data_IF_078569282739
#
_entry.id   IF_078569282739
#
_cell.length_a   1.000
_cell.length_b   1.000
_cell.length_c   1.000
_cell.angle_alpha   90.00
_cell.angle_beta   90.00
_cell.angle_gamma   90.00
#
_symmetry.space_group_name_H-M   'P 1'
#
loop_
_entity.id
_entity.type
_entity.pdbx_description
1 polymer ?
#
# COMPACT_ATOMS: atom_id res chain seq x y z
N UNK A 1 19.10 -17.73 -5.03
CA UNK A 1 17.25 -18.07 -5.60
C UNK A 1 16.19 -19.17 -4.85
N UNK A 2 16.79 -19.76 -4.17
CA UNK A 2 15.94 -20.74 -3.64
C UNK A 2 15.29 -20.27 -1.80
N UNK A 3 16.17 -19.35 -1.40
CA UNK A 3 15.49 -18.69 -0.42
C UNK A 3 14.68 -17.03 -0.60
N UNK A 4 15.07 -16.29 -1.27
CA UNK A 4 14.50 -15.45 -2.03
C UNK A 4 12.88 -16.06 -2.22
N UNK A 5 12.84 -17.16 -3.12
CA UNK A 5 11.72 -17.85 -3.79
C UNK A 5 10.62 -17.93 -2.52
N UNK A 6 11.16 -18.97 -1.45
CA UNK A 6 10.69 -19.13 0.07
C UNK A 6 10.60 -17.86 0.48
N UNK A 7 10.89 -16.56 0.62
CA UNK A 7 10.83 -15.26 1.39
C UNK A 7 9.35 -14.78 0.84
N UNK A 8 9.46 -14.58 -0.37
CA UNK A 8 8.11 -14.21 -1.64
C UNK A 8 7.25 -15.14 -1.13
N UNK A 9 7.16 -16.61 -1.56
CA UNK A 9 6.03 -17.59 -1.28
C UNK A 9 5.54 -17.28 0.14
N UNK A 10 6.05 -17.10 1.30
CA UNK A 10 5.53 -16.55 2.85
C UNK A 10 4.58 -15.09 2.22
N UNK A 11 5.84 -14.44 2.00
CA UNK A 11 4.90 -13.14 1.57
C UNK A 11 3.27 -13.10 0.63
N UNK A 12 3.16 -13.62 -0.39
CA UNK A 12 2.54 -13.88 -1.24
C UNK A 12 1.23 -14.78 -0.47
N UNK A 13 1.59 -15.84 0.51
CA UNK A 13 0.36 -16.74 1.03
C UNK A 13 -0.22 -15.61 2.36
N UNK A 14 0.88 -14.79 2.66
CA UNK A 14 -0.11 -13.49 3.56
C UNK A 14 -1.30 -12.88 2.96
N UNK A 15 -0.48 -12.08 1.89
CA UNK A 15 -1.05 -11.42 0.99
C UNK A 15 -1.73 -11.30 0.25
N UNK A 16 -2.59 -12.29 -0.38
CA UNK A 16 -3.72 -12.93 -0.99
C UNK A 16 -4.42 -13.18 -0.19
N UNK A 17 -4.76 -13.61 1.11
CA UNK A 17 -5.70 -13.65 2.15
C UNK A 17 -5.98 -12.29 2.50
N UNK A 18 -5.21 -11.55 2.73
CA UNK A 18 -5.22 -10.07 3.43
C UNK A 18 -6.36 -9.35 2.16
N UNK A 19 -5.71 -9.61 0.79
CA UNK A 19 -6.48 -8.67 -0.31
C UNK A 19 -7.91 -9.77 -0.59
N UNK A 20 -8.18 -10.86 0.00
CA UNK A 20 -9.45 -11.11 -0.33
C UNK A 20 -10.46 -10.57 1.06
N UNK A 21 -9.76 -10.48 2.13
CA UNK A 21 -10.24 -9.61 3.09
C UNK A 21 -10.53 -8.49 3.09
N UNK A 22 -9.78 -7.86 2.19
CA UNK A 22 -9.84 -6.31 1.82
C UNK A 22 -11.24 -6.18 1.10
N UNK A 23 -11.16 -6.84 -0.62
CA UNK A 23 -12.31 -6.55 -1.08
C UNK A 23 -13.67 -7.44 -0.65
N UNK A 24 -14.08 -8.61 0.40
CA UNK A 24 -14.91 -8.96 1.11
C UNK A 24 -15.51 -7.47 1.66
N UNK A 25 -14.26 -7.28 3.02
CA UNK A 25 -14.67 -5.82 4.14
C UNK A 25 -15.56 -5.08 2.98
N UNK A 26 -15.04 -4.63 2.02
CA UNK A 26 -15.52 -3.47 1.28
C UNK A 26 -16.84 -3.72 0.77
N UNK A 27 -16.77 -5.14 -0.22
CA UNK A 27 -18.02 -5.11 -0.45
C UNK A 27 -19.30 -5.43 0.36
N UNK A 28 -18.87 -5.95 1.83
CA UNK A 28 -20.04 -5.79 2.96
C UNK A 28 -20.25 -4.37 3.26
N UNK A 29 -19.22 -3.60 3.45
CA UNK A 29 -19.46 -2.28 3.99
C UNK A 29 -20.31 -1.18 2.57
N UNK A 30 -20.41 -1.58 1.47
CA UNK A 30 -21.27 -1.22 0.07
C UNK A 30 -22.59 -1.89 0.26
N UNK A 31 -22.34 -2.93 0.79
CA UNK A 31 -23.64 -3.32 0.90
C UNK A 31 -24.54 -2.96 2.26
N UNK A 32 -24.21 -3.14 2.99
CA UNK A 32 -24.52 -2.80 4.36
C UNK A 32 -25.29 -1.04 5.04
N UNK A 33 -23.62 -0.87 4.42
CA UNK A 33 -24.12 0.81 5.21
C UNK A 33 -24.50 1.33 3.95
N UNK A 34 -26.04 2.02 3.89
CA UNK A 34 -26.94 3.39 3.17
C UNK A 34 -25.72 4.19 2.84
N UNK A 35 -26.38 4.97 1.90
CA UNK A 35 -25.78 6.62 1.45
C UNK A 35 -26.45 7.49 2.71
N UNK A 36 -25.30 7.91 3.39
CA UNK A 36 -25.65 8.91 3.90
C UNK A 36 -25.65 8.62 5.06
N UNK A 37 -25.50 6.90 5.71
CA UNK A 37 -25.88 6.83 6.82
C UNK A 37 -24.84 7.46 8.29
N UNK A 38 -25.53 7.91 9.39
CA UNK A 38 -24.28 8.66 10.19
C UNK A 38 -23.75 7.91 10.81
N UNK A 39 -22.69 8.53 11.77
CA UNK A 39 -21.18 7.47 12.11
C UNK A 39 -22.13 6.82 13.10
N UNK A 40 -22.92 5.92 13.19
CA UNK A 40 -22.88 5.36 14.38
C UNK A 40 -21.68 4.28 14.69
N UNK A 41 -21.93 3.79 16.34
CA UNK A 41 -20.54 2.69 16.07
C UNK A 41 -20.84 1.56 15.74
N UNK A 42 -21.47 0.96 14.90
CA UNK A 42 -21.88 -0.17 13.96
C UNK A 42 -20.71 0.04 12.55
N UNK A 43 -21.55 1.60 12.09
CA UNK A 43 -20.58 1.07 10.79
C UNK A 43 -19.56 1.52 11.02
N UNK A 44 -19.37 2.77 12.02
CA UNK A 44 -17.65 2.86 12.01
C UNK A 44 -16.75 1.37 12.13
N UNK A 45 -17.49 0.32 12.98
CA UNK A 45 -16.61 -0.77 12.95
C UNK A 45 -16.70 -1.91 11.70
N UNK A 46 -17.83 -1.50 11.13
CA UNK A 46 -17.97 -2.10 9.74
C UNK A 46 -16.50 -1.65 8.92
N UNK A 47 -16.85 -0.04 8.48
CA UNK A 47 -15.90 0.48 7.49
C UNK A 47 -14.46 0.73 8.06
N UNK A 48 -14.16 0.40 9.44
CA UNK A 48 -13.12 0.09 9.71
C UNK A 48 -12.30 -1.44 8.63
N UNK A 49 -13.14 -2.30 8.69
CA UNK A 49 -12.44 -3.38 8.26
C UNK A 49 -11.78 -3.44 7.02
N UNK A 50 -12.03 -2.85 6.02
CA UNK A 50 -10.87 -2.71 4.75
C UNK A 50 -9.39 -1.70 5.56
N UNK A 51 -9.29 -0.89 6.23
CA UNK A 51 -8.49 -0.59 6.88
C UNK A 51 -7.11 -1.32 7.58
N UNK A 52 -8.28 -2.51 8.39
CA UNK A 52 -7.49 -3.29 9.49
C UNK A 52 -6.95 -4.32 8.10
N UNK A 53 -7.49 -4.16 6.86
CA UNK A 53 -6.63 -5.64 5.64
C UNK A 53 -5.53 -4.42 5.15
N UNK A 54 -5.10 -3.35 4.97
CA UNK A 54 -4.20 -2.55 4.53
C UNK A 54 -3.20 -2.72 5.97
N UNK A 55 -3.72 -2.23 7.26
CA UNK A 55 -2.51 -2.36 7.38
C UNK A 55 -1.73 -3.94 7.42
N UNK A 56 -2.37 -5.27 7.41
CA UNK A 56 -2.66 -6.30 6.93
C UNK A 56 -1.20 -6.76 6.23
N UNK A 57 -1.61 -5.63 4.98
CA UNK A 57 -0.24 -5.71 3.53
C UNK A 57 1.02 -5.43 4.07
N UNK A 58 0.67 -3.75 5.19
CA UNK A 58 2.02 -3.41 5.33
C UNK A 58 2.92 -4.47 6.11
N UNK A 59 2.10 -4.83 7.40
CA UNK A 59 2.67 -5.78 8.13
C UNK A 59 3.79 -6.96 6.97
N UNK A 60 2.88 -7.80 6.04
CA UNK A 60 3.07 -9.22 5.29
C UNK A 60 4.67 -8.36 4.56
N UNK A 61 4.61 -6.49 3.84
CA UNK A 61 5.80 -6.02 3.28
C UNK A 61 6.96 -5.87 4.36
N UNK A 62 6.40 -5.53 5.81
CA UNK A 62 7.61 -5.56 6.85
C UNK A 62 8.45 -6.90 6.69
N UNK A 63 7.41 -7.98 7.42
CA UNK A 63 7.90 -9.19 7.34
C UNK A 63 9.06 -9.75 6.22
N UNK A 64 8.55 -9.30 4.92
CA UNK A 64 9.06 -9.81 3.19
C UNK A 64 10.79 -9.47 3.82
N UNK A 65 11.06 -7.79 4.34
CA UNK A 65 11.84 -7.38 4.43
C UNK A 65 12.80 -7.99 5.63
N UNK A 66 12.44 -8.41 6.44
CA UNK A 66 12.84 -9.42 7.82
C UNK A 66 13.06 -10.71 7.07
N UNK A 67 12.21 -11.37 6.36
CA UNK A 67 12.55 -12.62 5.87
C UNK A 67 13.35 -13.12 4.74
N UNK A 68 13.61 -11.88 4.19
CA UNK A 68 14.99 -11.78 3.37
C UNK A 68 16.63 -12.02 3.61
N UNK A 69 16.78 -13.25 3.48
CA UNK A 69 18.29 -13.47 3.39
C UNK A 69 19.40 -12.43 3.21
N UNK A 70 18.93 -12.02 1.67
CA UNK A 70 19.77 -11.35 0.82
C UNK A 70 19.45 -9.85 1.10
N UNK A 71 20.81 -9.79 1.53
CA UNK A 71 20.95 -7.75 1.75
C UNK A 71 20.38 -7.17 0.51
N UNK A 72 21.32 -7.67 -0.88
CA UNK A 72 21.37 -6.82 -2.07
C UNK A 72 19.76 -6.72 -2.47
N UNK A 73 18.69 -8.12 -2.03
CA UNK A 73 17.03 -8.15 -2.87
C UNK A 73 16.30 -6.93 -1.12
N UNK A 74 16.73 -7.18 -0.16
CA UNK A 74 16.54 -6.24 1.04
C UNK A 74 16.56 -4.68 0.37
N UNK A 75 18.06 -4.64 0.35
CA UNK A 75 18.09 -3.23 -0.43
C UNK A 75 17.40 -2.87 -1.46
N UNK A 76 17.27 -3.53 -2.58
CA UNK A 76 15.81 -3.15 -3.56
C UNK A 76 15.22 -2.97 -2.95
N UNK A 77 14.20 -4.05 -2.08
CA UNK A 77 12.63 -3.24 -1.51
C UNK A 77 12.93 -2.59 -0.81
N UNK A 78 13.48 -1.95 0.15
CA UNK A 78 13.89 -0.88 0.86
C UNK A 78 13.43 0.24 0.25
N UNK A 79 14.52 0.24 -1.23
CA UNK A 79 14.53 1.21 -1.69
C UNK A 79 13.00 1.79 -2.64
N UNK A 80 12.51 0.78 -3.06
CA UNK A 80 11.24 0.63 -3.25
C UNK A 80 10.53 1.39 -2.74
N UNK A 81 10.53 0.78 -1.17
CA UNK A 81 9.42 1.85 -0.04
C UNK A 81 9.67 3.03 0.12
N UNK A 82 11.10 3.37 -0.16
CA UNK A 82 11.54 4.92 0.35
C UNK A 82 11.14 5.89 -1.12
N UNK A 83 11.23 5.22 -2.26
CA UNK A 83 10.74 6.07 -3.64
C UNK A 83 9.35 6.26 -3.51
N UNK A 84 8.56 5.16 -2.87
CA UNK A 84 7.04 5.16 -2.66
C UNK A 84 6.40 6.18 -1.89
N UNK A 85 7.35 6.18 -0.71
CA UNK A 85 7.26 7.39 0.95
C UNK A 85 7.59 8.87 0.17
N UNK A 86 8.28 8.96 -0.62
CA UNK A 86 8.70 9.89 -0.73
C UNK A 86 8.36 10.52 -2.18
N UNK A 87 7.46 9.96 -3.35
CA UNK A 87 6.65 10.58 -3.59
C UNK A 87 5.10 10.78 -3.46
N UNK A 88 5.05 10.07 -2.40
CA UNK A 88 3.44 9.96 -1.64
C UNK A 88 3.85 11.56 -0.60
N UNK A 89 4.80 11.56 0.10
CA UNK A 89 5.09 12.46 1.01
C UNK A 89 4.53 14.04 0.06
N UNK A 90 5.46 13.84 -1.48
CA UNK A 90 5.91 14.95 -1.75
C UNK A 90 4.76 15.65 -2.84
N UNK A 91 3.97 14.46 -3.56
CA UNK A 91 2.52 14.63 -4.07
C UNK A 91 1.87 15.42 -3.06
N UNK A 92 1.37 14.55 -1.98
CA UNK A 92 0.35 15.27 -0.63
C UNK A 92 0.80 16.30 -0.43
N UNK A 93 1.62 16.94 0.09
CA UNK A 93 2.56 18.20 0.80
C UNK A 93 2.11 18.92 -0.20
N UNK A 94 2.24 19.41 -1.69
CA UNK A 94 2.36 20.03 -2.64
C UNK A 94 1.10 20.21 -3.03
N UNK A 95 0.04 19.26 -2.77
CA UNK A 95 -1.76 19.27 -2.98
C UNK A 95 -2.22 19.69 -1.70
N UNK A 96 -1.82 19.68 -0.22
CA UNK A 96 -2.68 20.11 0.80
C UNK A 96 -1.84 21.72 1.02
N UNK A 97 -0.81 21.80 0.27
CA UNK A 97 -0.42 23.17 0.64
C UNK A 97 -1.49 23.89 -0.54
N UNK A 98 -1.52 23.55 -1.94
CA UNK A 98 -2.64 24.01 -2.67
C UNK A 98 -3.93 24.06 -2.39
N UNK A 99 -4.50 23.43 -0.97
CA UNK A 99 -5.83 23.55 -0.88
C UNK A 99 -5.54 24.26 0.52
N UNK A 100 -4.46 24.79 1.17
CA UNK A 100 -4.67 25.86 2.29
C UNK A 100 -4.85 26.96 1.36
N UNK A 101 -4.02 27.31 0.17
CA UNK A 101 -3.93 28.93 -0.43
C UNK A 101 -5.08 28.77 -1.28
N UNK A 102 -5.99 27.70 -1.92
CA UNK A 102 -6.74 27.86 -2.69
C UNK A 102 -8.21 27.30 -1.93
N UNK A 103 -8.71 28.02 -1.18
CA UNK A 103 -10.20 27.50 -0.95
C UNK A 103 -11.28 26.60 -1.68
N UNK A 104 -10.76 26.88 -3.60
CA UNK A 104 -12.05 26.41 -4.43
C UNK A 104 -11.47 25.09 -4.92
N UNK A 105 -10.50 24.80 -4.41
CA UNK A 105 -9.68 23.80 -4.89
C UNK A 105 -10.42 22.26 -3.89
N UNK A 106 -10.68 21.43 -4.93
CA UNK A 106 -11.49 20.07 -4.37
C UNK A 106 -10.16 19.65 -3.41
N UNK A 107 -11.20 18.58 -2.29
CA UNK A 107 -10.44 18.06 -1.31
C UNK A 107 -9.84 16.72 -1.57
N UNK A 108 -8.51 16.51 -1.56
CA UNK A 108 -7.89 15.43 -1.94
C UNK A 108 -8.93 14.03 -0.64
N UNK A 109 -9.45 13.57 -1.71
CA UNK A 109 -9.83 12.23 -0.03
C UNK A 109 -8.91 10.87 -0.03
N UNK A 110 -8.91 11.34 1.61
CA UNK A 110 -7.58 10.73 2.17
C UNK A 110 -7.11 8.80 1.28
N UNK A 111 -8.10 8.50 1.62
CA UNK A 111 -8.29 7.12 0.40
C UNK A 111 -7.48 6.83 -0.48
N UNK A 112 -7.12 7.73 -1.25
CA UNK A 112 -6.14 7.62 -2.42
C UNK A 112 -4.39 8.15 -2.15
N UNK A 113 -3.99 7.97 -0.77
CA UNK A 113 -3.04 8.39 -0.42
C UNK A 113 -2.32 6.73 -0.60
N UNK A 114 -3.06 5.54 -0.35
CA UNK A 114 -2.40 4.30 -0.25
C UNK A 114 -2.63 3.83 -1.73
N UNK A 115 -3.27 4.10 -2.31
CA UNK A 115 -3.09 3.44 -3.83
C UNK A 115 -2.27 4.35 -4.30
N UNK A 116 -1.58 5.84 -4.43
CA UNK A 116 -0.86 6.64 -4.53
C UNK A 116 0.75 6.12 -4.47
N UNK A 117 0.60 5.88 -3.03
CA UNK A 117 1.69 5.08 -2.15
C UNK A 117 2.38 3.67 -3.16
N UNK A 118 1.29 2.77 -3.51
CA UNK A 118 0.96 1.72 -4.25
C UNK A 118 1.99 1.62 -5.78
N UNK A 119 1.58 2.92 -6.46
CA UNK A 119 1.95 3.36 -7.80
C UNK A 119 3.54 3.95 -7.25
N UNK A 120 3.78 4.50 -6.83
CA UNK A 120 4.92 4.74 -6.19
C UNK A 120 6.06 3.32 -5.96
N UNK A 121 5.91 2.75 -5.58
CA UNK A 121 6.28 1.29 -5.44
C UNK A 121 6.57 0.69 -6.83
N UNK A 122 5.58 0.45 -8.07
CA UNK A 122 5.73 0.14 -8.83
C UNK A 122 6.61 1.49 -9.84
N UNK A 123 7.23 2.38 -9.66
CA UNK A 123 7.69 3.34 -10.18
C UNK A 123 9.35 2.75 -9.46
N UNK A 124 9.61 2.33 -8.04
CA UNK A 124 10.61 1.95 -7.40
C UNK A 124 11.05 0.96 -8.44
N UNK A 125 9.81 -0.15 -8.46
CA UNK A 125 10.46 -1.67 -9.03
C UNK A 125 11.19 -1.09 -10.53
N UNK A 126 10.58 -0.01 -11.68
CA UNK A 126 11.08 0.13 -13.12
C UNK A 126 12.12 0.64 -12.70
N UNK A 127 12.37 1.87 -11.72
CA UNK A 127 13.55 2.40 -11.63
C UNK A 127 14.80 1.22 -10.77
N UNK A 128 14.30 0.59 -10.04
CA UNK A 128 15.49 -0.70 -10.10
C UNK A 128 15.79 -1.55 -11.25
N UNK A 129 14.58 -2.11 -11.55
CA UNK A 129 14.98 -2.70 -13.05
C UNK A 129 15.92 -2.03 -14.29
N UNK A 130 15.67 -0.71 -14.52
CA UNK A 130 16.10 0.05 -15.16
C UNK A 130 18.00 0.40 -15.03
N UNK A 131 17.93 0.44 -13.83
CA UNK A 131 19.50 0.88 -13.32
C UNK A 131 20.56 -0.54 -12.77
N UNK A 132 19.91 -1.64 -12.51
CA UNK A 132 20.36 -3.12 -11.95
C UNK A 132 19.98 -3.78 -13.17
N UNK A 133 19.23 -3.98 -13.93
CA UNK A 133 19.26 -5.12 -15.46
C UNK A 133 18.14 -6.27 -14.90
N UNK A 134 17.30 -6.92 -15.70
CA UNK A 134 16.67 -7.92 -15.65
C UNK A 134 16.71 -9.28 -14.89
N UNK A 135 18.24 -9.38 -15.21
CA UNK A 135 18.94 -11.08 -15.09
C UNK A 135 18.83 -11.24 -13.35
N UNK A 136 18.90 -10.22 -12.37
CA UNK A 136 19.26 -10.95 -11.35
C UNK A 136 17.96 -10.56 -9.98
N UNK A 137 16.66 -10.21 -10.79
CA UNK A 137 15.49 -9.42 -9.75
C UNK A 137 14.55 -10.61 -9.96
N UNK A 138 14.63 -12.17 -10.75
CA UNK A 138 13.60 -12.73 -10.56
C UNK A 138 13.80 -14.08 -10.28
#
# INVERSE_FOLDING_TARGET
>A
MAAYNLAFRRYIRRFVPLTIAYGASVALATAVIPDGAPASPGIIAIAVLPGLAVVGWLWAMARLLVELDDEYLRMLEVRKFLVATGTTLALTSIWGILELFTPAMPKLPVFFVFPLWCLGLAVGAVFNRLRFGAARCA
#
